data_IF_349259144001
#
_entry.id   IF_349259144001
#
_cell.length_a   1.000
_cell.length_b   1.000
_cell.length_c   1.000
_cell.angle_alpha   90.00
_cell.angle_beta   90.00
_cell.angle_gamma   90.00
#
_symmetry.space_group_name_H-M   'P 1'
#
loop_
_entity.id
_entity.type
_entity.pdbx_description
1 polymer ?
#
# COMPACT_ATOMS: atom_id res chain seq x y z
N UNK A 1 22.67 8.20 -0.99
CA UNK A 1 21.31 8.36 -0.13
C UNK A 1 20.55 7.37 -0.17
N UNK A 2 20.20 6.55 0.89
CA UNK A 2 19.25 5.51 1.36
C UNK A 2 18.22 5.07 0.12
N UNK A 3 17.99 3.98 -0.65
CA UNK A 3 17.07 3.76 -1.26
C UNK A 3 16.40 2.70 -0.83
N UNK A 4 15.01 2.71 -0.94
CA UNK A 4 13.94 1.32 -0.94
C UNK A 4 13.74 0.50 -2.09
N UNK A 5 14.07 1.27 -3.16
CA UNK A 5 13.80 0.43 -4.23
C UNK A 5 15.36 0.33 -4.54
N UNK A 6 15.39 -1.16 -5.31
CA UNK A 6 16.95 -1.65 -5.39
C UNK A 6 17.24 -1.26 -6.91
N UNK A 7 18.41 -0.79 -7.18
CA UNK A 7 18.66 -0.72 -8.73
C UNK A 7 19.04 -2.19 -9.23
N UNK A 8 18.65 -2.14 -10.45
CA UNK A 8 19.18 -3.06 -11.35
C UNK A 8 20.82 -3.19 -11.61
N UNK A 9 21.52 -4.76 -11.33
CA UNK A 9 23.14 -4.74 -11.48
C UNK A 9 23.95 -3.94 -12.39
N UNK A 10 22.78 -3.86 -14.06
CA UNK A 10 23.10 -3.23 -15.04
C UNK A 10 23.19 -1.66 -15.11
N UNK A 11 22.74 -1.00 -14.30
CA UNK A 11 22.20 0.80 -13.95
C UNK A 11 23.45 0.87 -12.86
N UNK A 12 23.78 0.15 -12.20
CA UNK A 12 24.51 -0.15 -10.68
C UNK A 12 26.14 -0.07 -11.84
N UNK A 13 26.37 -1.25 -12.48
CA UNK A 13 27.37 -0.91 -13.33
C UNK A 13 27.68 0.83 -14.44
N UNK A 14 26.64 0.73 -14.75
CA UNK A 14 26.72 2.10 -15.72
C UNK A 14 27.42 3.60 -14.88
N UNK A 15 26.24 3.08 -13.61
CA UNK A 15 26.75 4.76 -12.46
C UNK A 15 28.37 4.13 -12.07
N UNK A 16 28.70 3.14 -11.88
CA UNK A 16 29.89 3.05 -10.81
C UNK A 16 29.65 2.84 -9.45
N UNK A 17 28.38 2.23 -9.02
CA UNK A 17 28.21 2.20 -7.93
C UNK A 17 27.66 1.21 -7.21
N UNK A 18 27.85 0.84 -5.80
CA UNK A 18 27.99 -0.39 -4.97
C UNK A 18 26.42 -0.27 -4.11
N UNK A 19 25.65 -0.90 -4.25
CA UNK A 19 24.36 -1.70 -3.27
C UNK A 19 24.80 -2.19 -2.09
N UNK A 20 24.29 -1.93 -0.76
CA UNK A 20 24.32 -3.08 0.53
C UNK A 20 23.27 -2.65 0.78
N UNK A 21 22.37 -3.92 1.78
CA UNK A 21 21.66 -3.60 2.75
C UNK A 21 21.91 -2.92 3.94
N UNK A 22 21.34 -2.35 4.81
CA UNK A 22 22.00 -1.29 5.83
C UNK A 22 20.23 -1.85 7.39
N UNK A 23 19.01 -2.01 6.79
CA UNK A 23 17.75 -2.48 8.11
C UNK A 23 16.45 -2.90 7.20
N UNK A 24 16.35 -3.89 8.24
CA UNK A 24 14.89 -4.35 7.43
C UNK A 24 13.48 -3.29 8.21
N UNK A 25 12.58 -3.23 7.45
CA UNK A 25 11.32 -2.68 7.99
C UNK A 25 10.34 -2.73 7.72
N UNK A 26 9.21 -2.52 7.96
CA UNK A 26 8.40 -3.06 8.13
C UNK A 26 7.25 -1.50 7.12
N UNK A 27 6.26 -1.51 5.73
CA UNK A 27 5.54 -0.58 6.05
C UNK A 27 3.98 -0.49 6.21
N UNK A 28 3.50 -0.02 6.94
CA UNK A 28 2.12 -0.24 7.68
C UNK A 28 1.36 0.65 7.57
N UNK A 29 -0.33 0.23 7.66
CA UNK A 29 -1.53 1.50 7.33
C UNK A 29 -1.75 1.92 8.46
N UNK A 30 -1.72 3.65 8.33
CA UNK A 30 -2.04 4.18 9.38
C UNK A 30 -3.78 4.90 9.13
N UNK A 31 -4.56 4.35 10.21
CA UNK A 31 -5.76 4.84 10.13
C UNK A 31 -6.35 5.65 10.99
N UNK A 32 -7.24 7.17 10.42
CA UNK A 32 -8.33 7.56 10.73
C UNK A 32 -9.56 7.12 11.36
N UNK A 33 -9.80 6.46 12.51
CA UNK A 33 -11.14 5.77 12.22
C UNK A 33 -11.58 5.94 14.09
N UNK A 34 -12.76 6.69 14.30
CA UNK A 34 -13.55 6.61 15.46
C UNK A 34 -13.80 5.52 16.10
N UNK A 35 -13.65 5.28 17.35
CA UNK A 35 -14.19 3.67 17.47
C UNK A 35 -13.64 2.80 17.26
N UNK A 36 -12.25 3.02 16.47
CA UNK A 36 -11.60 1.90 16.20
C UNK A 36 -10.05 1.79 16.86
N UNK A 37 -9.42 1.42 17.64
CA UNK A 37 -8.11 1.22 18.53
C UNK A 37 -7.33 0.72 17.60
N UNK A 38 -5.58 0.91 17.47
CA UNK A 38 -4.41 0.94 16.99
C UNK A 38 -4.66 -0.79 16.97
N UNK A 39 -3.98 -1.70 15.74
CA UNK A 39 -4.50 -3.15 15.99
C UNK A 39 -5.57 -3.59 15.74
N UNK A 40 -6.82 -2.97 15.79
CA UNK A 40 -8.02 -3.90 15.90
C UNK A 40 -8.83 -4.32 14.20
N UNK A 41 -8.13 -3.14 13.04
CA UNK A 41 -8.47 -3.37 12.02
C UNK A 41 -7.65 -3.96 10.88
N UNK A 42 -8.50 -4.99 11.00
CA UNK A 42 -7.91 -6.21 9.71
C UNK A 42 -7.75 -5.86 8.61
N UNK A 43 -7.05 -5.92 7.58
CA UNK A 43 -7.06 -5.91 5.74
C UNK A 43 -6.57 -6.94 5.23
N UNK A 44 -7.23 -7.66 4.29
CA UNK A 44 -6.14 -8.26 3.51
C UNK A 44 -5.88 -7.49 2.11
N UNK A 45 -4.87 -8.27 1.64
CA UNK A 45 -4.15 -7.27 0.06
C UNK A 45 -5.11 -6.90 -0.82
N UNK A 46 -6.47 -7.74 -1.27
CA UNK A 46 -7.45 -7.82 -2.19
C UNK A 46 -8.00 -6.23 -1.54
N UNK A 47 -8.27 -6.36 -0.41
CA UNK A 47 -9.36 -5.22 0.01
C UNK A 47 -8.53 -4.38 -0.44
N UNK A 48 -7.58 -3.73 0.33
CA UNK A 48 -7.11 -2.81 0.26
C UNK A 48 -6.22 -2.57 -0.55
N UNK A 49 -5.81 -3.23 -1.88
CA UNK A 49 -6.04 -2.70 -3.39
C UNK A 49 -7.45 -2.22 -3.96
N UNK A 50 -8.39 -2.67 -3.24
CA UNK A 50 -9.87 -2.23 -3.76
C UNK A 50 -9.83 -0.72 -3.16
N UNK A 51 -9.37 -0.59 -2.14
CA UNK A 51 -9.58 0.64 -1.52
C UNK A 51 -8.48 1.95 -2.31
N UNK A 52 -7.53 1.26 -2.78
CA UNK A 52 -6.72 2.35 -3.20
C UNK A 52 -6.99 2.59 -4.79
N UNK A 53 -7.50 1.65 -5.63
CA UNK A 53 -7.94 1.78 -6.38
C UNK A 53 -9.53 2.63 -6.66
N UNK A 54 -9.66 3.34 -5.36
CA UNK A 54 -11.55 4.02 -5.24
C UNK A 54 -12.96 3.30 -5.27
N UNK A 55 -12.68 1.57 -5.45
CA UNK A 55 -13.89 0.50 -5.54
C UNK A 55 -14.42 0.46 -4.25
N UNK A 56 -13.27 0.43 -3.04
CA UNK A 56 -14.48 0.57 -1.71
C UNK A 56 -13.97 2.12 -1.05
N UNK A 57 -15.25 2.38 -0.68
CA UNK A 57 -15.24 4.11 -0.29
C UNK A 57 -15.61 4.85 0.79
N UNK A 58 -16.57 3.08 1.75
CA UNK A 58 -16.16 3.68 3.15
C UNK A 58 -15.66 2.55 3.74
N UNK A 59 -15.82 2.43 4.91
CA UNK A 59 -15.21 1.75 5.96
C UNK A 59 -16.35 0.90 6.78
N UNK A 60 -17.26 1.19 6.35
CA UNK A 60 -18.58 -0.31 6.71
C UNK A 60 -18.81 -1.13 5.48
N UNK A 61 -17.94 -1.01 4.65
CA UNK A 61 -18.14 -2.00 3.40
C UNK A 61 -17.98 -3.32 3.91
N UNK A 62 -18.44 -4.09 3.41
CA UNK A 62 -18.98 -5.40 3.13
C UNK A 62 -17.77 -6.04 3.08
N UNK A 63 -16.42 -5.61 2.40
CA UNK A 63 -15.83 -6.34 2.13
C UNK A 63 -14.61 -6.26 3.01
N UNK A 64 -14.48 -5.20 3.78
CA UNK A 64 -14.06 -4.83 5.34
C UNK A 64 -14.74 -5.25 6.72
N UNK A 65 -16.11 -5.41 6.58
CA UNK A 65 -16.73 -5.99 7.46
C UNK A 65 -16.47 -7.37 7.76
N UNK A 66 -16.35 -8.13 6.60
CA UNK A 66 -15.88 -9.27 6.61
C UNK A 66 -14.71 -10.01 7.63
N UNK A 67 -14.01 -8.90 6.82
CA UNK A 67 -12.24 -9.30 7.85
C UNK A 67 -12.49 -8.90 9.38
N UNK A 68 -13.70 -8.38 10.08
CA UNK A 68 -13.54 -7.56 10.98
C UNK A 68 -14.85 -8.39 12.14
N UNK A 69 -15.50 -9.26 12.01
CA UNK A 69 -16.20 -9.56 12.60
C UNK A 69 -16.32 -9.31 13.88
N UNK A 70 -17.81 -8.92 14.52
CA UNK A 70 -18.01 -8.22 16.18
C UNK A 70 -17.31 -6.82 16.02
N UNK A 71 -16.75 -6.07 15.25
CA UNK A 71 -16.18 -4.48 14.99
C UNK A 71 -17.43 -3.93 14.45
N UNK A 72 -17.73 -2.84 15.19
CA UNK A 72 -18.70 -1.58 14.63
C UNK A 72 -17.98 -0.51 13.93
N UNK A 73 -17.62 -0.75 12.67
CA UNK A 73 -17.43 0.08 11.26
C UNK A 73 -17.93 1.12 11.30
N UNK A 74 -17.45 2.29 11.12
CA UNK A 74 -18.04 3.65 10.79
C UNK A 74 -18.64 3.36 9.93
N UNK A 75 -19.96 4.42 9.32
CA UNK A 75 -20.55 4.76 7.80
C UNK A 75 -19.21 5.86 7.37
N UNK A 76 -18.20 6.00 7.61
CA UNK A 76 -17.48 7.05 7.22
C UNK A 76 -16.71 7.26 5.94
N UNK A 77 -16.70 7.99 5.22
CA UNK A 77 -16.15 7.90 3.90
C UNK A 77 -14.41 7.59 3.44
N UNK A 78 -13.77 6.78 3.20
CA UNK A 78 -12.41 6.52 2.97
C UNK A 78 -11.48 7.84 2.11
N UNK A 79 -10.51 8.32 3.00
CA UNK A 79 -9.72 9.43 2.12
C UNK A 79 -8.42 9.02 1.88
N UNK A 80 -8.18 8.59 0.67
CA UNK A 80 -6.97 7.76 0.28
C UNK A 80 -5.96 8.88 0.31
N UNK A 81 -4.54 8.22 1.05
CA UNK A 81 -3.26 9.73 1.18
C UNK A 81 -2.77 8.94 0.56
N UNK A 82 -1.65 9.31 -0.40
CA UNK A 82 -0.80 8.77 -0.73
C UNK A 82 0.88 9.82 -0.67
N UNK A 83 1.44 8.85 -1.18
CA UNK A 83 3.59 9.84 -1.25
C UNK A 83 2.76 10.78 -2.60
N UNK A 84 3.32 11.57 -2.77
CA UNK A 84 3.52 12.33 -4.01
C UNK A 84 4.46 12.78 -4.27
N UNK A 85 5.73 12.52 -3.83
CA UNK A 85 7.04 12.30 -4.54
C UNK A 85 7.61 10.70 -4.78
N UNK A 86 9.01 10.82 -5.05
CA UNK A 86 9.75 9.81 -5.34
C UNK A 86 9.78 8.82 -3.91
N UNK A 87 9.17 7.73 -4.15
CA UNK A 87 9.52 6.93 -2.87
C UNK A 87 9.70 5.55 -2.87
N UNK A 88 10.59 5.38 -2.20
CA UNK A 88 11.15 3.85 -1.84
C UNK A 88 10.18 3.02 -1.30
N UNK A 89 9.04 3.74 -0.11
CA UNK A 89 8.04 3.20 0.33
C UNK A 89 6.74 3.12 -0.45
N UNK A 90 6.99 3.86 -1.59
CA UNK A 90 5.71 3.74 -2.87
C UNK A 90 6.05 2.53 -3.44
N UNK A 91 7.34 2.49 -3.62
CA UNK A 91 7.78 1.08 -4.51
C UNK A 91 7.39 0.05 -3.86
N UNK A 92 8.09 -0.49 -2.67
CA UNK A 92 7.42 -1.60 -1.73
C UNK A 92 5.53 -1.27 -1.34
N UNK A 93 5.07 -0.52 -1.24
CA UNK A 93 3.71 -0.85 -1.29
C UNK A 93 2.93 -0.96 -2.76
N UNK A 94 3.13 -0.46 -3.59
CA UNK A 94 2.46 -0.52 -4.93
C UNK A 94 3.11 -2.36 -5.59
N UNK A 95 4.20 -2.40 -5.15
CA UNK A 95 4.65 -4.13 -5.58
C UNK A 95 3.62 -5.07 -4.64
N UNK A 96 3.62 -4.91 -3.43
CA UNK A 96 2.67 -5.63 -2.91
C UNK A 96 1.43 -5.72 -3.71
N UNK A 97 0.90 -4.56 -3.45
CA UNK A 97 -0.62 -4.32 -4.12
C UNK A 97 -0.60 -5.40 -5.66
N UNK A 98 0.60 -5.12 -6.32
CA UNK A 98 0.89 -5.33 -7.74
C UNK A 98 0.76 -7.08 -7.64
N UNK A 99 1.02 -7.98 -6.51
CA UNK A 99 1.10 -9.33 -6.11
C UNK A 99 -0.36 -9.45 -5.55
N UNK A 100 -1.26 -9.07 -4.94
CA UNK A 100 -2.32 -9.40 -4.23
C UNK A 100 -3.43 -9.03 -4.50
N UNK A 101 -3.19 -8.04 -5.71
CA UNK A 101 -4.45 -7.81 -6.88
C UNK A 101 -4.49 -7.56 -8.40
N UNK A 102 -4.83 -8.50 -8.53
CA UNK A 102 -4.79 -8.64 -10.21
C UNK A 102 -5.15 -6.95 -11.08
N UNK A 103 -6.19 -6.81 -10.68
CA UNK A 103 -6.46 -5.34 -11.39
C UNK A 103 -5.64 -4.12 -11.03
N UNK A 104 -5.26 -4.03 -9.98
CA UNK A 104 -4.46 -2.80 -9.70
C UNK A 104 -3.20 -3.26 -10.37
N UNK A 105 -2.47 -4.57 -10.53
CA UNK A 105 -1.18 -4.74 -11.46
C UNK A 105 -1.82 -4.14 -12.73
N UNK A 106 -2.66 -4.31 -13.38
CA UNK A 106 -2.53 -4.53 -14.45
C UNK A 106 -2.92 -2.85 -15.01
N UNK A 107 -3.59 -2.12 -14.20
CA UNK A 107 -4.30 -0.72 -13.99
C UNK A 107 -3.20 0.11 -13.48
N UNK A 108 -2.37 -0.31 -12.64
CA UNK A 108 -0.81 0.27 -12.23
C UNK A 108 0.52 0.41 -13.78
N UNK A 109 0.21 -0.73 -14.44
CA UNK A 109 1.06 -0.27 -15.30
C UNK A 109 1.03 0.20 -16.65
N UNK A 110 -0.11 0.80 -16.40
CA UNK A 110 -0.35 2.22 -17.28
C UNK A 110 -0.71 3.32 -16.68
N UNK A 111 0.32 3.67 -15.74
CA UNK A 111 0.72 4.50 -14.65
C UNK A 111 0.31 5.46 -14.51
N UNK A 112 -1.24 5.21 -13.68
CA UNK A 112 -2.11 5.74 -12.62
C UNK A 112 -1.33 6.21 -11.66
N UNK A 113 -0.22 5.74 -10.96
CA UNK A 113 0.46 5.96 -9.72
C UNK A 113 2.09 6.29 -9.44
N UNK A 114 2.42 6.54 -11.05
CA UNK A 114 3.69 7.51 -11.10
C UNK A 114 3.91 8.89 -10.31
#
# INVERSE_FOLDING_TARGET
>A
MLLDAPLADDKLAQEGLFQFPTVIGGVVLAVNLPGVKSGELVLDGKTLGDIYLGKIKKWDDEAIAKLNPGKKLPAQNIAVVRRADGSGTSFVFTSYLAKVNEEWKSKNRRGLYR
#
